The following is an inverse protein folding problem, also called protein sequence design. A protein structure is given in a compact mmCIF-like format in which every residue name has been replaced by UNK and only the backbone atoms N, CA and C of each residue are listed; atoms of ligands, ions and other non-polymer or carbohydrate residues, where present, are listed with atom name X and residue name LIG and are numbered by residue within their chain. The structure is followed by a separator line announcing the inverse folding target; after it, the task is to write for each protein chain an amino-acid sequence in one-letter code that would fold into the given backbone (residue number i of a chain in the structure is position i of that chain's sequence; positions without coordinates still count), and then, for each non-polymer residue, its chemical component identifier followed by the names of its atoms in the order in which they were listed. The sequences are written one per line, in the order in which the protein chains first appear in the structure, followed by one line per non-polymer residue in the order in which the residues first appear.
data_IF_128795593099
#
_entry.id   IF_128795593099
#
_cell.length_a   1.000
_cell.length_b   1.000
_cell.length_c   1.000
_cell.angle_alpha   90.00
_cell.angle_beta   90.00
_cell.angle_gamma   90.00
#
_symmetry.space_group_name_H-M   'P 1'
#
loop_
_entity.id
_entity.type
_entity.pdbx_description
1 polymer ?
#
# COMPACT_ATOMS: atom_id res chain seq x y z
N UNK A 1 -9.97 -6.50 -7.10
CA UNK A 1 -11.21 -5.55 -6.63
C UNK A 1 -11.34 -5.32 -5.06
N UNK A 2 -11.66 -4.81 -4.08
CA UNK A 2 -11.39 -4.31 -3.09
C UNK A 2 -11.78 -5.72 -2.26
N UNK A 3 -13.22 -5.97 -2.44
CA UNK A 3 -13.48 -7.30 -2.26
C UNK A 3 -13.16 -8.76 -2.62
N UNK A 4 -12.80 -8.97 -3.44
CA UNK A 4 -11.82 -9.81 -3.98
C UNK A 4 -10.28 -10.18 -3.04
N UNK A 5 -9.88 -8.74 -2.54
CA UNK A 5 -8.60 -8.89 -1.71
C UNK A 5 -9.06 -8.99 -0.28
N UNK A 6 -10.07 -8.59 -0.11
CA UNK A 6 -10.98 -8.94 1.60
C UNK A 6 -10.81 -10.38 1.80
N UNK A 7 -11.64 -11.45 0.56
CA UNK A 7 -12.20 -12.47 0.39
C UNK A 7 -10.63 -13.48 0.73
N UNK A 8 -9.29 -13.13 -0.08
CA UNK A 8 -8.70 -13.73 -0.01
C UNK A 8 -7.67 -13.60 1.26
N UNK A 9 -7.66 -12.38 1.89
CA UNK A 9 -7.16 -11.91 3.46
C UNK A 9 -8.04 -12.66 4.62
N UNK A 10 -9.27 -13.09 4.32
CA UNK A 10 -9.80 -14.03 5.06
C UNK A 10 -9.71 -15.40 4.80
N UNK A 11 -9.36 -15.97 4.16
CA UNK A 11 -9.05 -17.24 3.46
C UNK A 11 -7.62 -16.97 4.32
N UNK A 12 -6.72 -16.52 3.96
CA UNK A 12 -5.50 -16.93 4.78
C UNK A 12 -5.67 -16.74 5.81
N UNK A 13 -5.94 -15.85 6.57
CA UNK A 13 -6.09 -15.76 7.53
C UNK A 13 -6.86 -16.58 8.44
N UNK A 14 -7.73 -17.79 8.10
CA UNK A 14 -8.71 -18.87 8.19
C UNK A 14 -7.56 -20.17 8.34
N UNK A 15 -7.12 -20.21 7.10
CA UNK A 15 -6.09 -21.17 6.67
C UNK A 15 -4.71 -21.35 6.63
N UNK A 16 -3.57 -20.23 6.97
CA UNK A 16 -2.43 -20.38 6.82
C UNK A 16 -2.55 -18.70 7.26
N UNK A 17 -2.01 -18.41 8.88
CA UNK A 17 -2.41 -16.97 8.98
C UNK A 17 -0.69 -16.67 9.16
N UNK A 18 0.21 -16.99 9.06
CA UNK A 18 1.55 -17.17 9.06
C UNK A 18 1.91 -16.09 7.80
N UNK A 19 1.31 -16.47 6.87
CA UNK A 19 1.70 -15.94 5.25
C UNK A 19 1.64 -14.66 4.81
N UNK A 20 2.39 -13.79 4.58
CA UNK A 20 2.51 -12.27 4.38
C UNK A 20 1.67 -12.04 3.57
N UNK A 21 0.80 -11.29 3.05
CA UNK A 21 0.73 -10.63 1.55
C UNK A 21 0.22 -9.25 1.60
N UNK A 22 1.01 -9.16 0.23
CA UNK A 22 1.19 -7.92 -0.58
C UNK A 22 0.09 -7.60 -1.11
N UNK A 23 -0.49 -5.85 -1.48
CA UNK A 23 -1.10 -5.95 -2.25
C UNK A 23 -0.41 -4.24 -2.99
N UNK A 24 -0.52 -4.85 -4.51
CA UNK A 24 0.13 -3.98 -5.37
C UNK A 24 -0.94 -3.57 -6.97
N UNK A 25 -0.42 -2.41 -7.36
CA UNK A 25 -1.16 -1.51 -8.47
C UNK A 25 -2.42 -1.04 -8.13
N UNK A 26 -2.29 0.57 -9.28
CA UNK A 26 -2.68 1.57 -9.29
C UNK A 26 -3.33 1.92 -7.24
N UNK A 27 -1.94 1.90 -6.63
CA UNK A 27 -2.05 2.53 -5.31
C UNK A 27 -2.47 4.35 -5.71
N UNK A 28 -3.30 5.00 -4.91
CA UNK A 28 -3.40 6.17 -4.91
C UNK A 28 -3.45 6.76 -3.25
N UNK A 29 -3.21 8.03 -2.73
CA UNK A 29 -3.56 8.62 -1.91
C UNK A 29 -5.59 8.39 -1.34
N UNK A 30 -5.71 8.49 -2.23
CA UNK A 30 -7.55 8.04 -1.93
C UNK A 30 -7.58 6.00 -1.99
N UNK A 31 -6.85 5.82 -2.52
CA UNK A 31 -7.47 4.44 -2.52
C UNK A 31 -6.20 3.36 -1.10
N UNK A 32 -5.78 4.04 -1.00
CA UNK A 32 -4.26 3.34 -0.02
C UNK A 32 -5.32 3.24 1.17
N UNK A 33 -5.88 3.98 2.32
CA UNK A 33 -6.51 3.82 3.24
C UNK A 33 -7.75 2.61 2.82
N UNK A 34 -7.82 2.53 2.08
CA UNK A 34 -9.51 1.23 1.59
C UNK A 34 -8.65 0.10 1.34
N UNK A 35 -7.45 -0.31 0.55
CA UNK A 35 -6.88 -1.18 0.54
C UNK A 35 -5.54 -1.61 2.17
N UNK A 36 -5.40 -0.92 2.81
CA UNK A 36 -4.59 -1.39 4.15
C UNK A 36 -6.11 -1.64 4.96
N UNK A 37 -7.10 -1.22 5.02
CA UNK A 37 -8.16 -1.89 5.43
C UNK A 37 -8.66 -3.16 5.72
N UNK A 38 -8.08 -3.58 4.31
CA UNK A 38 -8.43 -5.17 3.87
C UNK A 38 -7.80 -6.21 4.55
N UNK A 39 -6.67 -5.80 5.61
CA UNK A 39 -5.80 -5.90 6.49
C UNK A 39 -4.73 -7.18 5.24
N UNK A 40 -4.11 -6.92 4.84
CA UNK A 40 -3.13 -6.78 3.89
C UNK A 40 -1.60 -6.62 4.69
N UNK A 41 -0.89 -7.20 4.63
CA UNK A 41 0.51 -6.92 5.66
C UNK A 41 1.19 -5.54 4.81
N UNK A 42 1.76 -5.95 3.57
CA UNK A 42 2.65 -4.68 2.66
C UNK A 42 1.38 -4.23 1.24
N UNK A 43 1.98 -2.92 1.55
CA UNK A 43 1.11 -2.05 0.44
C UNK A 43 2.57 -1.89 -0.41
N UNK A 44 2.78 -2.13 -2.26
CA UNK A 44 3.85 -1.50 -3.02
C UNK A 44 3.20 -0.07 -3.34
N UNK A 45 3.73 0.30 -4.35
CA UNK A 45 3.49 1.83 -4.73
C UNK A 45 5.03 2.09 -5.77
N UNK A 46 5.07 1.78 -6.68
CA UNK A 46 5.82 2.76 -8.30
C UNK A 46 6.14 3.77 -7.74
N UNK A 47 4.93 4.60 -7.24
CA UNK A 47 4.60 6.25 -7.25
C UNK A 47 6.13 6.87 -6.92
N UNK A 48 6.42 6.16 -5.67
CA UNK A 48 7.56 6.72 -4.56
C UNK A 48 8.78 6.62 -5.42
N UNK A 49 8.89 5.89 -6.32
CA UNK A 49 10.37 5.88 -7.38
C UNK A 49 10.04 6.80 -8.54
N UNK A 50 9.15 6.55 -9.33
CA UNK A 50 8.91 6.82 -10.43
C UNK A 50 8.05 8.68 -11.04
N UNK A 51 7.40 8.64 -9.66
CA UNK A 51 6.80 9.79 -9.70
C UNK A 51 6.86 11.09 -8.47
N UNK A 52 7.80 10.67 -8.08
CA UNK A 52 8.09 11.26 -6.54
C UNK A 52 8.10 12.80 -6.91
N UNK A 53 8.04 13.57 -6.53
CA UNK A 53 7.99 15.38 -6.41
C UNK A 53 9.19 15.73 -5.18
N UNK A 54 9.35 16.36 -6.19
CA UNK A 54 11.21 17.23 -5.40
C UNK A 54 10.47 17.96 -4.08
N UNK A 55 11.32 17.98 -3.11
CA UNK A 55 11.11 18.82 -2.12
C UNK A 55 11.96 19.97 -2.14
N UNK A 56 11.33 21.01 -2.67
CA UNK A 56 12.13 22.24 -2.02
C UNK A 56 12.28 22.96 -1.28
N UNK A 57 14.07 22.99 -1.11
CA UNK A 57 14.99 22.98 -0.15
C UNK A 57 16.15 24.13 -0.46
N UNK A 58 15.49 24.96 0.58
CA UNK A 58 16.53 26.38 0.08
C UNK A 58 17.30 26.41 1.83
N UNK A 59 18.44 26.89 1.69
CA UNK A 59 19.71 27.03 2.60
C UNK A 59 19.62 28.66 3.16
N UNK A 60 19.64 29.11 4.07
CA UNK A 60 19.76 30.29 4.31
C UNK A 60 21.27 30.33 5.23
N UNK A 61 22.42 31.50 5.13
CA UNK A 61 23.86 31.20 5.74
C UNK A 61 23.74 32.69 5.95
N UNK A 62 23.62 32.91 7.47
CA UNK A 62 24.36 34.01 8.05
C UNK A 62 25.69 34.03 8.67
#
# INVERSE_FOLDING_TARGET
SLEETKEVVSYRNAYYPHILLEASGNVTLDTIRQIAATGVNAISSGSIIHQANWIDLSMRVE
#
